data_IF_404082546534
#
_entry.id   IF_404082546534
#
_cell.length_a   1.000
_cell.length_b   1.000
_cell.length_c   1.000
_cell.angle_alpha   90.00
_cell.angle_beta   90.00
_cell.angle_gamma   90.00
#
_symmetry.space_group_name_H-M   'P 1'
#
loop_
_entity.id
_entity.type
_entity.pdbx_description
1 polymer ?
#
# COMPACT_ATOMS: atom_id res chain seq x y z
N UNK A 1 21.23 -2.41 24.16
CA UNK A 1 22.40 -2.80 25.24
C UNK A 1 22.99 -3.58 24.31
N UNK A 2 22.70 -5.45 24.32
CA UNK A 2 24.09 -5.87 24.05
C UNK A 2 24.50 -5.77 21.96
N UNK A 3 23.53 -5.66 21.24
CA UNK A 3 24.14 -5.14 19.78
C UNK A 3 24.69 -3.80 20.06
N UNK A 4 24.77 -2.89 20.60
CA UNK A 4 25.19 -1.75 20.47
C UNK A 4 26.49 -2.15 20.86
N UNK A 5 27.18 -2.76 21.89
CA UNK A 5 28.12 -2.87 22.94
C UNK A 5 29.26 -4.15 22.10
N UNK A 6 28.58 -4.80 20.92
CA UNK A 6 28.96 -5.70 20.10
C UNK A 6 29.28 -4.72 18.85
N UNK A 7 28.95 -3.89 18.51
CA UNK A 7 28.76 -2.80 17.25
C UNK A 7 28.38 -3.36 16.29
N UNK A 8 27.20 -4.27 16.51
CA UNK A 8 26.26 -4.40 15.61
C UNK A 8 25.67 -3.68 15.18
N UNK A 9 24.71 -4.02 13.72
CA UNK A 9 23.72 -3.32 13.30
C UNK A 9 22.10 -3.57 13.72
N UNK A 10 21.29 -2.46 14.57
CA UNK A 10 19.92 -2.89 15.47
C UNK A 10 19.06 -2.05 14.46
N UNK A 11 17.76 -2.83 13.71
CA UNK A 11 16.62 -2.32 13.94
C UNK A 11 15.47 -2.17 14.88
N UNK A 12 15.13 -1.39 15.14
CA UNK A 12 14.05 -1.04 15.74
C UNK A 12 12.69 -0.83 15.18
N UNK A 13 11.19 -1.56 15.10
CA UNK A 13 10.21 -1.42 14.59
C UNK A 13 9.26 -1.13 15.61
N UNK A 14 8.39 0.35 15.21
CA UNK A 14 7.69 0.50 16.51
C UNK A 14 6.19 0.66 15.46
N UNK A 15 5.13 0.90 15.92
CA UNK A 15 3.58 1.11 15.72
C UNK A 15 3.32 2.62 15.13
N UNK A 16 3.53 3.24 15.97
CA UNK A 16 3.46 4.74 15.57
C UNK A 16 4.73 5.71 15.39
N UNK A 17 4.36 6.92 14.95
CA UNK A 17 5.10 8.20 14.34
C UNK A 17 5.84 9.04 15.73
N UNK A 18 4.75 8.68 16.70
CA UNK A 18 5.07 9.27 17.99
C UNK A 18 5.95 8.82 18.82
N UNK A 19 5.92 7.41 18.87
CA UNK A 19 6.97 6.17 18.97
C UNK A 19 8.04 6.31 19.02
N UNK A 20 8.57 6.41 17.25
CA UNK A 20 9.57 6.71 16.66
C UNK A 20 10.25 7.84 17.05
N UNK A 21 9.83 9.01 16.90
CA UNK A 21 9.72 10.56 17.45
C UNK A 21 10.64 10.11 19.05
N UNK A 22 10.39 9.90 19.90
CA UNK A 22 10.23 9.72 21.35
C UNK A 22 11.66 8.83 21.07
N UNK A 23 11.58 7.43 20.78
CA UNK A 23 12.63 6.86 20.36
C UNK A 23 13.99 7.47 19.56
N UNK A 24 13.84 8.36 18.88
CA UNK A 24 15.04 9.33 18.31
C UNK A 24 15.28 10.05 19.26
N UNK A 25 14.55 11.08 19.65
CA UNK A 25 14.66 12.19 20.18
C UNK A 25 14.99 12.26 21.73
N UNK A 26 14.83 11.31 22.78
CA UNK A 26 14.80 11.51 24.16
C UNK A 26 15.52 9.83 24.27
N UNK A 27 14.68 8.82 24.20
CA UNK A 27 15.53 7.47 24.69
C UNK A 27 16.59 6.85 24.25
N UNK A 28 17.00 6.75 22.62
CA UNK A 28 18.35 6.29 22.43
C UNK A 28 19.15 7.38 22.86
N UNK A 29 19.46 8.83 22.67
CA UNK A 29 20.16 9.30 22.64
C UNK A 29 20.61 9.40 24.32
N UNK A 30 19.81 9.07 25.30
CA UNK A 30 20.08 8.91 26.89
C UNK A 30 20.63 7.74 27.24
N UNK A 31 19.75 6.55 26.19
CA UNK A 31 21.00 5.46 26.38
C UNK A 31 22.32 5.13 25.82
N UNK A 32 23.05 5.87 24.42
CA UNK A 32 23.68 6.04 24.46
C UNK A 32 25.05 6.74 25.11
N UNK A 33 24.21 7.91 25.62
CA UNK A 33 25.28 9.14 26.67
C UNK A 33 25.91 8.12 27.80
N UNK A 34 24.20 7.26 28.56
CA UNK A 34 24.37 6.61 29.95
C UNK A 34 25.92 5.17 29.57
N UNK A 35 25.59 4.68 27.84
CA UNK A 35 26.65 3.60 27.88
C UNK A 35 28.14 3.96 27.52
N UNK A 36 28.24 5.62 27.42
CA UNK A 36 29.52 6.07 26.92
C UNK A 36 29.81 5.70 25.25
N UNK A 37 28.93 5.39 24.86
CA UNK A 37 29.55 4.28 23.06
C UNK A 37 28.92 5.45 22.32
N UNK A 38 30.12 5.58 21.07
CA UNK A 38 29.72 6.73 19.87
C UNK A 38 28.47 5.60 18.79
N UNK A 39 27.38 5.79 19.11
CA UNK A 39 26.20 5.33 18.09
C UNK A 39 25.61 6.11 17.10
N UNK A 40 25.82 6.15 15.73
CA UNK A 40 24.50 6.90 14.84
C UNK A 40 23.74 5.97 14.90
N UNK A 41 22.36 6.92 15.18
CA UNK A 41 20.92 6.46 14.86
C UNK A 41 20.58 7.38 14.16
N UNK A 42 19.90 6.70 13.08
CA UNK A 42 18.43 7.26 11.58
C UNK A 42 17.22 6.85 12.33
N UNK A 43 16.75 7.83 12.29
CA UNK A 43 14.53 7.61 11.55
C UNK A 43 14.87 7.85 10.37
N UNK A 44 14.07 6.27 9.75
CA UNK A 44 13.71 6.43 8.20
C UNK A 44 12.33 6.42 8.95
N UNK A 45 11.33 7.17 7.74
CA UNK A 45 10.22 7.57 8.01
C UNK A 45 9.68 6.66 6.17
N UNK A 46 7.96 6.37 5.99
CA UNK A 46 8.01 6.50 4.34
C UNK A 46 7.78 7.69 4.16
N UNK A 47 7.79 7.44 2.79
CA UNK A 47 7.99 8.55 1.09
C UNK A 47 7.05 9.37 1.59
N UNK A 48 5.87 9.39 2.23
CA UNK A 48 4.81 10.47 2.24
C UNK A 48 5.04 11.39 3.42
N UNK A 49 6.13 11.24 4.44
CA UNK A 49 6.58 12.11 5.44
C UNK A 49 7.44 12.71 4.81
N UNK A 50 8.05 12.81 4.02
CA UNK A 50 9.49 13.81 3.08
C UNK A 50 9.05 14.22 1.92
N UNK A 51 8.65 16.04 2.24
CA UNK A 51 8.95 16.42 0.69
C UNK A 51 9.34 16.22 -0.39
N UNK A 52 8.81 16.21 -1.28
CA UNK A 52 9.90 15.85 -2.81
C UNK A 52 9.58 17.02 -3.42
N UNK A 53 10.75 17.29 -3.75
CA UNK A 53 10.89 18.74 -4.65
C UNK A 53 10.28 18.54 -5.84
N UNK A 54 10.45 17.61 -6.85
CA UNK A 54 9.78 17.02 -8.35
C UNK A 54 8.45 17.44 -7.85
N UNK A 55 7.45 16.81 -6.82
CA UNK A 55 6.11 17.09 -6.65
C UNK A 55 5.75 18.30 -6.07
N UNK A 56 6.84 18.97 -5.73
CA UNK A 56 6.70 20.43 -5.12
C UNK A 56 6.34 21.37 -6.11
N UNK A 57 7.40 21.41 -6.99
CA UNK A 57 7.49 21.78 -8.12
C UNK A 57 6.60 21.89 -9.40
N UNK A 58 6.20 20.62 -9.72
CA UNK A 58 5.04 20.04 -10.45
C UNK A 58 3.98 20.60 -9.94
N UNK A 59 3.38 20.81 -8.73
CA UNK A 59 2.77 21.80 -8.08
C UNK A 59 2.24 22.76 -7.74
N UNK A 60 3.40 23.65 -7.94
CA UNK A 60 3.71 25.07 -8.38
C UNK A 60 3.18 26.05 -9.51
N UNK A 61 4.07 24.60 -11.01
CA UNK A 61 3.75 25.15 -12.25
C UNK A 61 1.95 24.98 -12.38
N UNK A 62 1.86 23.93 -12.05
CA UNK A 62 0.49 23.42 -12.23
C UNK A 62 -1.06 24.81 -11.74
N UNK A 63 -0.50 25.06 -10.50
CA UNK A 63 -1.25 26.10 -10.24
C UNK A 63 -2.54 25.82 -9.66
N UNK A 64 -3.25 24.11 -9.42
CA UNK A 64 -4.45 23.63 -8.93
C UNK A 64 -4.09 23.56 -7.93
N UNK A 65 -4.69 24.40 -6.85
CA UNK A 65 -4.73 24.20 -5.21
C UNK A 65 -5.88 23.49 -4.65
N UNK A 66 -6.21 23.12 -3.79
CA UNK A 66 -7.08 22.79 -3.14
C UNK A 66 -8.13 23.79 -2.22
N UNK A 67 -7.49 24.17 -1.61
CA UNK A 67 -7.85 25.63 -1.05
C UNK A 67 -7.06 27.04 -1.64
N UNK A 68 -8.20 28.15 -0.93
CA UNK A 68 -7.67 29.63 -1.14
C UNK A 68 -6.66 29.93 -0.57
N UNK A 69 -6.08 29.34 0.80
CA UNK A 69 -5.02 29.25 1.69
C UNK A 69 -4.29 28.48 1.35
N UNK A 70 -3.60 27.56 0.38
CA UNK A 70 -2.98 26.47 -0.22
C UNK A 70 -1.93 27.06 -1.05
N UNK A 71 -2.01 28.22 -1.12
CA UNK A 71 -0.87 29.10 -2.02
C UNK A 71 0.17 29.59 -0.90
N UNK A 72 -0.35 29.93 0.46
CA UNK A 72 0.40 30.71 1.15
C UNK A 72 0.94 29.56 2.06
N UNK A 73 0.40 27.85 2.59
CA UNK A 73 1.04 27.06 2.78
C UNK A 73 2.05 26.73 1.44
N UNK A 74 1.50 26.29 0.30
CA UNK A 74 2.94 25.86 -0.69
C UNK A 74 3.98 26.72 -0.48
N UNK A 75 4.48 28.07 -0.33
CA UNK A 75 5.12 28.74 -0.31
C UNK A 75 6.16 28.92 1.26
N UNK A 76 5.47 28.13 2.31
CA UNK A 76 6.01 28.02 3.45
C UNK A 76 6.85 26.59 3.15
N UNK A 77 5.79 25.52 2.84
CA UNK A 77 6.80 24.21 1.91
C UNK A 77 8.15 23.90 1.14
N UNK A 78 7.79 25.17 0.68
CA UNK A 78 8.90 25.48 -0.61
C UNK A 78 10.13 26.40 -0.16
N UNK A 79 9.66 27.45 1.17
CA UNK A 79 10.77 27.53 2.05
C UNK A 79 11.26 26.79 2.55
N UNK A 80 10.86 25.78 3.15
CA UNK A 80 10.83 24.89 4.17
C UNK A 80 12.40 23.82 3.67
N UNK A 81 11.63 23.70 2.02
CA UNK A 81 12.38 22.19 1.22
C UNK A 81 13.28 23.31 0.65
N UNK A 82 14.07 24.71 0.69
CA UNK A 82 15.06 24.85 0.62
C UNK A 82 16.27 24.95 1.34
N UNK A 83 15.74 25.13 2.83
CA UNK A 83 16.68 24.85 3.73
C UNK A 83 16.72 23.80 4.48
N UNK A 84 15.74 22.83 4.75
CA UNK A 84 15.69 21.62 5.45
C UNK A 84 16.97 21.05 5.12
N UNK A 85 16.86 19.99 6.34
CA UNK A 85 18.11 18.86 5.52
C UNK A 85 17.56 17.49 5.54
N UNK A 86 16.21 17.53 6.04
CA UNK A 86 15.97 16.22 6.13
C UNK A 86 14.75 16.05 5.55
N UNK A 87 13.92 17.50 4.98
CA UNK A 87 12.48 17.41 4.06
C UNK A 87 11.31 16.89 5.04
N UNK A 88 11.48 16.56 6.25
CA UNK A 88 10.66 16.20 7.16
C UNK A 88 9.68 16.89 7.57
N UNK A 89 8.12 16.39 6.62
CA UNK A 89 6.91 17.08 7.24
C UNK A 89 6.79 17.62 8.69
N UNK A 90 7.03 16.82 9.48
CA UNK A 90 6.91 17.07 11.01
C UNK A 90 7.55 18.34 11.16
N UNK A 91 8.89 19.01 10.78
CA UNK A 91 9.33 20.23 11.02
C UNK A 91 8.66 21.48 10.83
N UNK A 92 7.84 21.03 10.10
CA UNK A 92 7.00 22.14 9.11
C UNK A 92 5.95 22.13 10.50
N UNK A 93 5.25 22.85 11.69
CA UNK A 93 4.28 22.31 12.09
C UNK A 93 3.14 23.52 12.01
N UNK A 94 3.57 24.63 11.09
CA UNK A 94 2.47 25.71 10.73
C UNK A 94 1.72 25.24 9.37
N UNK A 95 1.94 23.65 8.70
CA UNK A 95 1.26 23.30 7.49
C UNK A 95 0.76 22.07 8.58
N UNK A 96 -0.56 21.79 8.59
CA UNK A 96 -1.43 20.48 9.79
C UNK A 96 -1.17 19.46 8.81
N UNK A 97 -0.96 18.03 9.82
CA UNK A 97 -0.05 16.99 9.15
C UNK A 97 -1.75 16.04 8.32
N UNK A 98 -2.75 16.47 8.37
CA UNK A 98 -3.91 16.53 8.09
C UNK A 98 -4.34 17.04 6.47
N UNK A 99 -3.22 18.28 6.19
CA UNK A 99 -3.49 19.32 4.77
C UNK A 99 -3.71 18.76 3.59
N UNK A 100 -4.44 18.77 2.90
CA UNK A 100 -4.52 18.51 1.39
C UNK A 100 -3.38 18.35 0.63
N UNK A 101 -2.70 19.73 0.80
CA UNK A 101 -1.52 19.68 0.28
C UNK A 101 -0.54 19.29 0.75
N UNK A 102 0.06 18.15 1.37
CA UNK A 102 0.81 17.27 1.44
C UNK A 102 0.61 16.30 0.28
N UNK A 103 -0.52 15.34 -0.02
CA UNK A 103 -0.28 14.41 -1.36
C UNK A 103 0.09 14.92 -2.60
N UNK A 104 -0.03 16.22 -2.59
CA UNK A 104 0.03 16.74 -3.64
C UNK A 104 1.93 17.47 -3.92
N UNK A 105 2.33 17.41 -2.58
CA UNK A 105 4.09 17.91 -2.35
C UNK A 105 5.08 16.59 -2.09
N UNK A 106 4.35 15.78 -1.37
CA UNK A 106 5.07 14.61 -1.40
C UNK A 106 4.98 13.14 -2.53
N UNK A 107 5.77 12.17 -2.19
CA UNK A 107 5.79 11.43 -3.18
C UNK A 107 5.36 10.12 -2.09
N UNK A 108 4.52 9.02 -3.28
CA UNK A 108 3.82 7.30 -2.69
C UNK A 108 5.00 6.38 -3.36
N UNK A 109 4.69 5.27 -3.33
CA UNK A 109 5.60 4.18 -4.50
C UNK A 109 4.77 4.03 -5.59
N UNK A 110 3.65 4.81 -5.84
CA UNK A 110 3.47 4.58 -7.32
C UNK A 110 3.51 5.85 -8.27
N UNK A 111 3.65 6.74 -7.21
CA UNK A 111 3.81 8.04 -8.23
C UNK A 111 5.70 9.08 -7.93
N UNK A 112 6.48 8.23 -7.55
CA UNK A 112 7.80 8.17 -7.35
C UNK A 112 8.60 7.80 -8.72
N UNK A 113 8.82 8.90 -9.44
CA UNK A 113 9.82 8.46 -10.68
C UNK A 113 11.19 7.53 -10.77
N UNK A 114 11.70 7.26 -9.57
CA UNK A 114 12.67 6.63 -8.97
C UNK A 114 14.15 7.37 -9.70
N UNK A 115 15.25 6.46 -9.39
CA UNK A 115 16.28 7.11 -9.53
C UNK A 115 16.85 7.52 -11.39
N UNK A 116 16.17 6.67 -11.90
CA UNK A 116 16.56 6.91 -13.04
C UNK A 116 15.93 7.97 -14.59
N UNK A 117 14.09 8.42 -13.70
CA UNK A 117 13.84 9.18 -14.81
C UNK A 117 13.54 11.29 -13.92
N UNK A 118 13.52 10.69 -12.23
CA UNK A 118 13.95 11.69 -11.91
C UNK A 118 14.82 13.01 -11.47
N UNK A 119 14.43 14.33 -12.01
CA UNK A 119 15.89 15.27 -12.36
C UNK A 119 15.74 16.07 -10.98
N UNK A 120 15.26 15.76 -9.76
CA UNK A 120 15.69 15.71 -8.61
C UNK A 120 16.62 15.21 -8.01
N UNK A 121 16.68 13.69 -8.30
CA UNK A 121 17.40 12.78 -7.59
C UNK A 121 18.10 12.89 -6.61
N UNK A 122 19.54 13.31 -7.30
CA UNK A 122 20.46 13.99 -6.13
C UNK A 122 20.21 14.53 -4.65
N UNK A 123 18.56 15.56 -4.81
CA UNK A 123 18.48 16.48 -3.98
C UNK A 123 17.38 15.91 -2.92
N UNK A 124 17.02 14.41 -3.44
CA UNK A 124 15.74 13.78 -2.81
C UNK A 124 16.00 13.66 -1.63
N UNK A 125 15.43 13.88 -0.55
CA UNK A 125 15.21 13.58 0.90
C UNK A 125 15.05 12.13 1.30
N UNK A 126 14.48 11.83 0.71
CA UNK A 126 14.26 10.18 0.61
C UNK A 126 15.41 9.60 0.45
N UNK A 127 15.68 9.50 -0.05
CA UNK A 127 17.68 9.47 -0.80
C UNK A 127 17.88 9.47 0.54
N UNK A 128 18.54 11.04 0.70
CA UNK A 128 19.07 11.03 2.00
C UNK A 128 19.33 10.11 3.18
N UNK A 129 17.67 10.38 3.38
CA UNK A 129 17.30 9.80 4.75
C UNK A 129 17.73 7.78 4.78
N UNK A 130 17.86 7.03 3.68
CA UNK A 130 17.73 6.29 3.37
C UNK A 130 19.46 6.05 3.34
N UNK A 131 20.13 6.63 2.93
CA UNK A 131 21.62 6.60 2.58
C UNK A 131 22.19 6.93 4.09
N UNK A 132 21.01 7.71 5.01
CA UNK A 132 21.81 8.06 6.39
C UNK A 132 21.69 6.57 7.49
N UNK A 133 20.20 6.00 6.76
CA UNK A 133 19.66 4.87 7.68
C UNK A 133 20.72 4.03 7.31
N UNK A 134 21.50 3.58 5.88
CA UNK A 134 22.25 2.40 5.28
C UNK A 134 23.87 2.72 6.59
N UNK A 135 24.11 3.74 6.56
CA UNK A 135 25.64 4.02 7.16
C UNK A 135 25.08 4.15 8.99
N UNK A 136 24.14 3.75 9.34
CA UNK A 136 23.86 3.88 10.74
C UNK A 136 23.91 2.57 12.05
N UNK A 137 23.94 2.39 12.78
CA UNK A 137 23.94 1.27 13.59
C UNK A 137 23.07 1.03 14.34
N UNK A 138 22.09 1.95 14.87
CA UNK A 138 20.28 1.93 14.89
C UNK A 138 19.55 2.63 13.83
N UNK A 139 18.51 1.96 13.53
CA UNK A 139 17.41 2.54 12.55
C UNK A 139 16.44 2.14 13.05
N UNK A 140 15.57 2.99 13.38
CA UNK A 140 14.18 3.36 13.69
C UNK A 140 13.29 3.77 12.68
N UNK A 141 11.87 2.36 12.93
CA UNK A 141 11.15 2.37 11.95
C UNK A 141 10.00 2.48 12.01
N UNK A 142 8.58 1.92 11.42
CA UNK A 142 7.40 1.96 11.94
C UNK A 142 7.49 0.00 10.85
N UNK A 143 6.17 -0.32 11.56
CA UNK A 143 6.34 -1.52 10.99
C UNK A 143 6.14 -1.60 9.76
N UNK A 144 5.08 -0.57 8.78
CA UNK A 144 4.43 -0.63 7.69
C UNK A 144 6.32 -0.53 7.33
N UNK A 145 7.07 0.55 7.38
CA UNK A 145 8.21 0.14 6.62
C UNK A 145 9.11 -0.78 6.72
N UNK A 146 9.36 -1.48 8.33
CA UNK A 146 9.89 -2.74 8.14
C UNK A 146 9.74 -3.94 7.46
N UNK A 147 8.19 -3.99 7.08
CA UNK A 147 7.38 -5.31 6.70
C UNK A 147 7.34 -4.72 4.93
N UNK A 148 7.14 -3.49 4.49
CA UNK A 148 7.88 -3.39 2.86
C UNK A 148 8.96 -3.37 2.48
N UNK A 149 10.19 -3.48 3.71
CA UNK A 149 11.12 -4.12 3.25
C UNK A 149 11.35 -5.30 3.24
N UNK A 150 10.91 -6.12 3.91
CA UNK A 150 10.85 -7.36 3.83
C UNK A 150 10.44 -8.07 2.29
N UNK A 151 9.01 -7.23 2.31
CA UNK A 151 8.25 -7.73 0.62
C UNK A 151 9.16 -7.55 -0.20
N UNK A 152 9.62 -6.52 -0.61
CA UNK A 152 10.97 -5.91 -1.47
C UNK A 152 11.70 -7.05 -1.54
N UNK A 153 12.60 -7.55 -0.39
CA UNK A 153 13.81 -8.43 -0.31
C UNK A 153 13.37 -9.81 -0.85
N UNK A 154 12.01 -10.24 -0.24
CA UNK A 154 11.32 -11.21 -0.84
C UNK A 154 11.11 -11.35 -2.62
N UNK A 155 10.82 -10.48 -3.04
CA UNK A 155 10.92 -10.27 -4.87
C UNK A 155 11.66 -10.16 -5.35
N UNK A 156 13.07 -9.65 -4.80
CA UNK A 156 14.29 -9.62 -5.62
C UNK A 156 15.41 -9.34 -4.38
N UNK A 157 16.56 -10.55 -4.96
CA UNK A 157 17.60 -10.50 -4.64
C UNK A 157 18.66 -9.71 -4.64
N UNK A 158 17.97 -8.87 -5.04
CA UNK A 158 19.15 -8.17 -6.33
C UNK A 158 18.87 -6.17 -5.99
N UNK A 159 17.73 -6.15 -5.24
CA UNK A 159 17.65 -4.53 -4.94
C UNK A 159 17.49 -4.36 -3.29
N UNK A 160 18.84 -3.61 -3.37
CA UNK A 160 19.91 -2.94 -1.77
C UNK A 160 18.67 -2.47 -0.80
N UNK A 161 18.10 -3.40 0.06
CA UNK A 161 17.18 -3.08 0.75
C UNK A 161 16.96 -1.69 1.54
N UNK A 162 15.71 -1.52 1.07
CA UNK A 162 15.62 0.00 1.92
C UNK A 162 15.86 0.18 3.56
N UNK A 163 16.38 -0.97 4.14
CA UNK A 163 16.96 -1.23 5.58
C UNK A 163 18.57 -2.14 5.25
N UNK A 164 19.48 -1.39 6.14
CA UNK A 164 20.77 -2.49 6.53
C UNK A 164 20.25 -3.55 6.60
N UNK A 165 21.23 -4.79 6.97
CA UNK A 165 21.27 -5.84 7.33
C UNK A 165 21.25 -5.82 8.71
N UNK A 166 20.48 -6.07 9.30
CA UNK A 166 20.53 -6.12 10.82
C UNK A 166 20.77 -7.61 11.49
N UNK A 167 21.75 -7.23 12.12
CA UNK A 167 21.95 -8.49 13.54
C UNK A 167 21.09 -8.63 13.97
N UNK A 168 20.32 -7.65 14.53
CA UNK A 168 19.28 -7.80 15.68
C UNK A 168 18.01 -6.82 14.90
N UNK A 169 16.99 -7.72 15.38
CA UNK A 169 15.28 -6.77 15.18
C UNK A 169 15.13 -6.62 16.37
N UNK A 170 14.44 -5.27 16.90
CA UNK A 170 13.47 -5.12 17.95
C UNK A 170 12.32 -4.82 17.30
N UNK A 171 11.13 -5.58 17.89
CA UNK A 171 9.76 -5.25 17.40
C UNK A 171 9.08 -4.91 18.89
N UNK A 172 8.16 -3.40 18.53
CA UNK A 172 8.19 -2.77 19.76
C UNK A 172 6.73 -3.04 19.23
N UNK A 173 5.56 -2.61 20.42
CA UNK A 173 4.25 -2.90 20.15
C UNK A 173 3.43 -4.54 18.98
N UNK A 174 4.68 -5.56 19.28
CA UNK A 174 4.60 -6.65 18.02
C UNK A 174 2.80 -7.34 18.31
N UNK A 175 1.95 -6.72 19.13
CA UNK A 175 0.87 -7.18 18.75
C UNK A 175 -0.43 -6.66 17.90
N UNK A 176 0.68 -5.49 16.58
CA UNK A 176 -0.13 -5.06 16.01
C UNK A 176 0.42 -5.49 14.58
N UNK A 177 1.72 -5.92 14.97
CA UNK A 177 2.36 -6.81 13.42
C UNK A 177 1.61 -7.70 12.40
N UNK A 178 0.40 -8.66 13.14
CA UNK A 178 0.02 -9.75 12.20
C UNK A 178 -1.41 -8.77 11.24
N UNK A 179 -2.11 -7.54 11.88
CA UNK A 179 -2.83 -7.42 11.18
C UNK A 179 -2.09 -6.45 9.63
N UNK A 180 -0.43 -5.70 9.90
CA UNK A 180 0.05 -4.65 9.43
C UNK A 180 0.62 -6.39 7.91
N UNK A 181 1.01 -6.68 8.54
CA UNK A 181 1.69 -8.23 7.85
C UNK A 181 0.94 -8.72 7.04
N UNK A 182 -0.57 -8.81 7.14
CA UNK A 182 -1.71 -9.46 6.08
C UNK A 182 -1.56 -8.08 5.06
N UNK A 183 -1.14 -6.73 5.44
CA UNK A 183 -1.79 -6.07 4.10
C UNK A 183 -0.50 -6.11 2.72
N UNK A 184 0.87 -6.51 4.00
CA UNK A 184 1.99 -6.66 3.17
C UNK A 184 2.10 -8.04 2.09
N UNK A 185 1.45 -8.89 2.65
CA UNK A 185 2.06 -9.90 2.20
C UNK A 185 0.77 -10.74 1.84
N UNK A 186 -0.32 -10.34 1.99
CA UNK A 186 -1.40 -10.42 0.93
C UNK A 186 -1.44 -10.10 -0.12
N UNK A 187 -2.76 -10.40 -0.57
CA UNK A 187 -3.48 -9.86 -2.16
C UNK A 187 -4.46 -9.26 -2.04
N UNK A 188 -4.77 -8.08 -2.42
CA UNK A 188 -6.19 -7.36 -2.07
C UNK A 188 -6.50 -6.15 -3.60
N UNK A 189 -7.14 -6.10 -3.65
CA UNK A 189 -7.87 -4.73 -4.41
C UNK A 189 -8.65 -3.71 -3.73
N UNK A 190 -8.82 -2.89 -4.66
CA UNK A 190 -9.59 -1.81 -3.57
C UNK A 190 -10.53 -1.24 -4.98
N UNK A 191 -12.06 -1.13 -4.93
CA UNK A 191 -12.54 -0.41 -6.05
C UNK A 191 -12.15 0.98 -6.06
N UNK A 192 -12.05 1.84 -5.45
CA UNK A 192 -11.41 2.76 -5.24
C UNK A 192 -10.09 2.82 -5.96
N UNK A 193 -8.58 2.05 -5.71
CA UNK A 193 -7.99 2.35 -6.35
C UNK A 193 -7.68 1.66 -8.17
N UNK A 194 -8.67 1.07 -8.25
CA UNK A 194 -8.97 1.13 -9.68
C UNK A 194 -9.73 1.94 -10.07
N UNK A 195 -10.89 2.95 -9.27
CA UNK A 195 -11.04 4.65 -9.66
C UNK A 195 -10.39 5.52 -9.91
N UNK A 196 -9.55 5.11 -9.30
CA UNK A 196 -8.33 6.30 -8.96
C UNK A 196 -7.14 6.16 -10.38
N UNK A 197 -6.92 5.46 -10.59
CA UNK A 197 -5.72 4.77 -11.50
C UNK A 197 -6.68 5.01 -12.99
N UNK A 198 -8.09 4.70 -13.01
CA UNK A 198 -8.81 4.95 -14.36
C UNK A 198 -9.11 6.33 -14.53
N UNK A 199 -9.41 7.15 -13.34
CA UNK A 199 -9.27 9.31 -13.53
C UNK A 199 -8.11 9.24 -13.89
N UNK A 200 -6.89 9.15 -13.65
CA UNK A 200 -6.07 9.93 -13.31
C UNK A 200 -5.77 9.22 -15.08
N UNK A 201 -5.77 8.07 -15.76
CA UNK A 201 -5.53 7.44 -16.92
C UNK A 201 -6.60 8.23 -18.06
N UNK A 202 -7.97 8.48 -17.99
CA UNK A 202 -8.49 9.46 -18.10
C UNK A 202 -8.33 11.21 -18.50
N UNK A 203 -7.51 11.66 -17.19
CA UNK A 203 -7.03 12.90 -17.06
C UNK A 203 -5.72 13.11 -18.13
N UNK A 204 -4.67 11.89 -18.36
CA UNK A 204 -3.91 11.76 -19.22
C UNK A 204 -3.48 11.82 -20.35
N UNK A 205 -4.44 10.39 -20.71
CA UNK A 205 -5.19 9.93 -21.87
C UNK A 205 -5.83 11.21 -22.93
N UNK A 206 -6.83 12.75 -21.98
CA UNK A 206 -7.02 13.55 -22.67
C UNK A 206 -5.98 14.66 -22.56
N UNK A 207 -5.14 14.74 -21.88
CA UNK A 207 -4.31 15.64 -21.97
C UNK A 207 -2.99 15.57 -22.52
N UNK A 208 -2.35 13.99 -22.83
CA UNK A 208 -1.18 13.84 -23.91
C UNK A 208 -1.52 13.05 -25.11
N UNK A 209 -2.60 12.08 -25.20
CA UNK A 209 -3.20 11.09 -25.82
C UNK A 209 -4.19 11.25 -26.46
N UNK A 210 -5.03 12.54 -26.63
CA UNK A 210 -6.39 13.04 -26.76
C UNK A 210 -6.96 11.49 -27.98
N UNK A 211 -6.00 11.82 -29.40
CA UNK A 211 -5.97 10.49 -30.06
C UNK A 211 -6.06 9.16 -30.62
N UNK A 212 -5.70 8.90 -29.29
CA UNK A 212 -5.30 7.40 -28.40
C UNK A 212 -6.59 6.70 -28.42
N UNK A 213 -7.66 7.14 -27.74
CA UNK A 213 -8.83 6.46 -27.15
C UNK A 213 -9.99 7.10 -26.89
N UNK A 214 -11.07 6.63 -26.42
CA UNK A 214 -12.39 7.25 -25.99
C UNK A 214 -12.34 7.20 -24.53
N UNK A 215 -11.17 8.01 -24.09
CA UNK A 215 -10.91 8.04 -22.47
C UNK A 215 -12.38 8.18 -21.65
N UNK A 216 -12.72 9.41 -22.08
CA UNK A 216 -14.25 9.41 -21.43
C UNK A 216 -15.08 8.00 -21.32
N UNK A 217 -15.20 7.49 -21.87
CA UNK A 217 -16.39 6.40 -22.39
C UNK A 217 -15.79 5.14 -21.92
N UNK A 218 -14.27 4.73 -21.74
CA UNK A 218 -13.79 3.94 -20.62
C UNK A 218 -13.57 4.17 -19.50
N UNK A 219 -13.33 5.40 -18.82
CA UNK A 219 -13.84 5.61 -17.46
C UNK A 219 -14.89 5.73 -16.81
N UNK A 220 -16.12 6.17 -18.00
CA UNK A 220 -17.41 6.17 -17.34
C UNK A 220 -18.01 4.80 -17.34
N UNK A 221 -17.46 3.85 -17.96
CA UNK A 221 -17.87 2.08 -17.82
C UNK A 221 -17.15 1.12 -16.54
N UNK A 222 -15.59 1.63 -16.43
CA UNK A 222 -15.41 1.58 -15.38
C UNK A 222 -16.03 2.13 -14.01
N UNK A 223 -16.45 3.28 -13.61
CA UNK A 223 -17.38 4.15 -12.67
C UNK A 223 -18.63 3.29 -12.54
N UNK A 224 -19.45 3.18 -13.54
CA UNK A 224 -20.58 2.55 -13.51
C UNK A 224 -20.69 0.70 -12.93
N UNK A 225 -19.61 0.45 -13.59
CA UNK A 225 -18.98 -1.22 -13.01
C UNK A 225 -18.70 -1.23 -11.24
N UNK A 226 -18.01 -0.50 -10.65
CA UNK A 226 -17.45 -0.20 -9.40
C UNK A 226 -18.23 0.01 -8.48
N UNK A 227 -19.63 1.27 -9.30
CA UNK A 227 -20.58 1.37 -8.57
C UNK A 227 -22.07 0.04 -8.23
N UNK A 228 -21.72 -0.70 -9.61
CA UNK A 228 -22.77 -1.94 -9.24
C UNK A 228 -22.13 -2.91 -8.72
N UNK A 229 -20.93 -3.10 -8.44
CA UNK A 229 -20.35 -4.01 -7.70
C UNK A 229 -20.43 -3.66 -6.33
N UNK A 230 -20.32 -2.52 -5.61
CA UNK A 230 -20.59 -1.83 -4.37
C UNK A 230 -21.83 -1.92 -4.19
N UNK A 231 -22.63 -2.06 -4.69
CA UNK A 231 -24.51 -2.05 -4.78
C UNK A 231 -24.90 -3.82 -4.50
N UNK A 232 -23.81 -4.53 -5.53
CA UNK A 232 -24.10 -5.96 -5.21
C UNK A 232 -23.71 -6.52 -4.04
N UNK A 233 -23.00 -6.06 -3.31
CA UNK A 233 -21.96 -6.82 -2.08
C UNK A 233 -22.57 -5.63 -1.09
N UNK A 234 -23.28 -4.50 -1.15
CA UNK A 234 -24.69 -4.00 0.26
C UNK A 234 -25.91 -5.19 0.08
N UNK A 235 -26.42 -5.38 -1.34
CA UNK A 235 -27.34 -6.65 -0.94
C UNK A 235 -27.19 -7.86 -0.36
N UNK A 236 -25.71 -8.50 -0.25
CA UNK A 236 -25.61 -9.78 -0.06
C UNK A 236 -25.25 -9.39 1.83
N UNK A 237 -25.65 -8.12 2.25
CA UNK A 237 -25.72 -7.37 3.64
C UNK A 237 -24.16 -7.17 4.37
N UNK A 238 -23.19 -6.84 3.25
CA UNK A 238 -21.92 -5.90 3.29
C UNK A 238 -22.52 -4.54 3.95
N UNK A 239 -21.81 -4.03 4.93
CA UNK A 239 -22.21 -2.54 5.38
C UNK A 239 -20.65 -2.00 5.34
N UNK A 240 -20.77 -0.66 4.59
CA UNK A 240 -19.50 -0.01 4.62
C UNK A 240 -19.08 0.17 5.84
N UNK A 241 -17.76 -0.22 5.75
CA UNK A 241 -16.68 -0.31 7.15
C UNK A 241 -16.40 -1.51 7.75
N UNK A 242 -17.30 -2.18 7.25
CA UNK A 242 -17.45 -3.64 7.88
C UNK A 242 -16.47 -4.66 7.33
N UNK A 243 -15.99 -5.02 7.83
CA UNK A 243 -14.86 -6.33 8.35
C UNK A 243 -15.06 -7.57 7.84
N UNK A 244 -15.34 -9.04 6.83
CA UNK A 244 -15.76 -10.40 7.32
C UNK A 244 -14.53 -10.70 6.24
N UNK A 245 -14.93 -12.26 7.15
CA UNK A 245 -14.03 -12.78 5.96
C UNK A 245 -15.14 -13.43 4.90
N UNK A 246 -14.52 -13.56 4.52
CA UNK A 246 -15.07 -14.25 2.55
C UNK A 246 -15.58 -15.59 3.41
N UNK A 247 -15.25 -16.78 4.00
CA UNK A 247 -16.02 -17.75 4.00
C UNK A 247 -17.25 -17.83 5.04
N UNK A 248 -17.26 -16.57 6.01
CA UNK A 248 -19.03 -16.35 6.70
C UNK A 248 -19.71 -15.75 6.03
N UNK A 249 -19.45 -15.16 4.45
CA UNK A 249 -20.02 -14.28 4.10
C UNK A 249 -21.04 -15.51 3.06
N UNK A 250 -22.80 -15.37 3.42
CA UNK A 250 -23.78 -15.60 2.44
C UNK A 250 -23.76 -15.22 1.51
N UNK A 251 -23.72 -16.08 0.05
CA UNK A 251 -23.90 -15.46 -1.28
C UNK A 251 -22.73 -14.68 -1.83
N UNK A 252 -21.76 -14.86 -1.12
CA UNK A 252 -20.40 -14.24 -1.93
C UNK A 252 -20.33 -13.98 -2.92
N UNK A 253 -20.47 -15.62 -3.59
CA UNK A 253 -20.26 -16.56 -5.36
C UNK A 253 -21.33 -15.46 -5.95
N UNK A 254 -22.36 -14.85 -5.68
CA UNK A 254 -23.65 -13.77 -6.11
C UNK A 254 -22.79 -12.26 -6.85
N UNK A 255 -21.63 -12.53 -6.24
CA UNK A 255 -20.54 -10.90 -6.36
C UNK A 255 -19.55 -10.95 -7.66
N UNK A 256 -20.04 -12.47 -8.16
CA UNK A 256 -18.53 -13.16 -9.44
C UNK A 256 -19.02 -12.14 -10.59
N UNK A 257 -20.17 -12.00 -11.20
CA UNK A 257 -21.22 -11.76 -12.13
C UNK A 257 -20.54 -10.24 -12.19
N UNK A 258 -20.87 -9.35 -11.03
CA UNK A 258 -20.24 -7.85 -11.04
C UNK A 258 -19.05 -7.45 -10.62
N UNK A 259 -18.13 -8.20 -10.01
CA UNK A 259 -16.44 -8.31 -10.25
C UNK A 259 -16.28 -8.63 -11.73
N UNK A 260 -16.29 -9.45 -12.20
CA UNK A 260 -16.62 -9.80 -13.85
C UNK A 260 -16.45 -8.29 -14.53
N UNK A 261 -17.80 -8.03 -14.59
CA UNK A 261 -18.24 -6.52 -15.17
C UNK A 261 -17.27 -5.03 -14.96
N UNK A 262 -16.40 -5.39 -13.70
CA UNK A 262 -15.43 -4.50 -12.98
C UNK A 262 -14.26 -4.84 -13.82
N UNK A 263 -13.85 -5.78 -13.53
CA UNK A 263 -12.36 -6.66 -14.04
C UNK A 263 -12.50 -6.65 -15.53
N UNK A 264 -13.72 -6.35 -16.85
CA UNK A 264 -13.74 -6.22 -17.81
C UNK A 264 -13.42 -4.62 -18.39
N UNK A 265 -14.39 -4.30 -17.53
CA UNK A 265 -14.19 -2.64 -17.95
C UNK A 265 -12.65 -2.30 -17.35
N UNK A 266 -11.95 -2.37 -16.51
CA UNK A 266 -11.10 -2.36 -16.00
C UNK A 266 -9.62 -2.41 -17.44
N UNK A 267 -9.58 -4.08 -17.58
CA UNK A 267 -9.02 -4.53 -18.60
C UNK A 267 -9.20 -3.27 -19.88
N UNK A 268 -10.36 -3.34 -20.24
CA UNK A 268 -10.48 -2.19 -21.80
C UNK A 268 -9.23 -0.62 -21.30
N UNK A 269 -9.47 -0.20 -19.81
CA UNK A 269 -8.83 0.83 -20.17
C UNK A 269 -7.10 0.76 -20.09
N UNK A 270 -6.82 -0.62 -19.97
CA UNK A 270 -5.44 -1.05 -19.28
C UNK A 270 -4.86 -1.26 -21.24
N UNK A 271 -5.96 -1.45 -21.69
CA UNK A 271 -5.36 -2.08 -23.55
C UNK A 271 -5.25 -0.48 -23.63
N UNK A 272 -6.43 0.07 -24.16
CA UNK A 272 -6.12 1.68 -24.03
C UNK A 272 -4.76 2.37 -23.90
N UNK A 273 -4.16 2.12 -22.79
CA UNK A 273 -3.04 2.75 -22.04
C UNK A 273 -1.67 2.23 -22.77
N UNK A 274 -2.14 0.63 -23.46
CA UNK A 274 -0.82 -0.13 -23.43
C UNK A 274 -0.60 0.28 -25.07
N UNK A 275 -1.94 0.51 -25.77
CA UNK A 275 -1.93 1.53 -27.43
C UNK A 275 -1.13 2.81 -27.30
N UNK A 276 -1.23 3.11 -26.33
CA UNK A 276 -0.34 4.60 -26.41
C UNK A 276 0.82 4.73 -25.57
N UNK A 277 1.16 3.44 -25.28
CA UNK A 277 2.84 3.09 -24.74
C UNK A 277 3.82 3.90 -25.78
N UNK A 278 4.76 4.25 -24.76
CA UNK A 278 5.82 5.59 -25.10
C UNK A 278 5.47 7.01 -25.54
N UNK A 279 4.43 6.88 -25.71
CA UNK A 279 3.75 8.57 -25.92
C UNK A 279 3.78 9.54 -24.62
N UNK A 280 3.66 9.17 -23.60
CA UNK A 280 4.24 10.05 -22.35
C UNK A 280 4.44 8.89 -21.27
N UNK A 281 5.38 9.26 -20.35
CA UNK A 281 6.22 8.90 -19.10
C UNK A 281 5.20 8.54 -18.20
N UNK A 282 4.69 9.66 -17.96
CA UNK A 282 3.32 9.17 -17.00
C UNK A 282 2.19 8.21 -16.99
N UNK A 283 1.52 8.17 -18.38
CA UNK A 283 1.12 7.30 -18.94
C UNK A 283 1.43 6.13 -18.46
N UNK A 284 2.83 5.72 -19.53
CA UNK A 284 3.59 4.22 -18.95
C UNK A 284 3.73 3.93 -18.18
N UNK A 285 3.58 4.99 -16.67
CA UNK A 285 4.21 4.42 -14.94
C UNK A 285 2.76 4.02 -14.34
N UNK A 286 1.58 4.75 -15.26
CA UNK A 286 0.39 4.39 -14.52
C UNK A 286 -0.05 2.87 -15.34
N UNK A 287 0.26 2.50 -16.84
CA UNK A 287 0.05 1.28 -17.42
C UNK A 287 0.28 0.40 -16.31
N UNK A 288 1.89 0.79 -15.92
CA UNK A 288 2.24 -0.25 -14.88
C UNK A 288 1.66 -0.66 -13.48
N UNK A 289 1.20 -0.13 -13.20
CA UNK A 289 0.05 -0.16 -11.84
C UNK A 289 -1.19 -0.63 -12.69
N UNK A 290 -1.58 -0.12 -13.53
CA UNK A 290 -2.78 -0.71 -13.82
C UNK A 290 -2.69 -2.12 -13.96
N UNK A 291 -1.50 -2.84 -14.38
CA UNK A 291 -1.26 -4.22 -14.95
C UNK A 291 -1.05 -4.82 -13.19
N UNK A 292 -0.54 -4.36 -12.54
CA UNK A 292 0.00 -4.73 -11.03
C UNK A 292 -1.63 -4.93 -10.40
N UNK A 293 -2.71 -4.10 -10.10
CA UNK A 293 -3.83 -4.20 -9.99
C UNK A 293 -4.73 -5.13 -10.59
N UNK A 294 -4.64 -5.47 -12.15
CA UNK A 294 -4.83 -6.53 -12.75
C UNK A 294 -4.73 -7.87 -11.84
N UNK A 295 -3.42 -7.85 -11.82
CA UNK A 295 -2.96 -9.26 -11.32
C UNK A 295 -4.13 -9.53 -9.81
N UNK A 296 -3.89 -8.81 -8.91
CA UNK A 296 -4.58 -8.44 -8.19
C UNK A 296 -5.65 -9.01 -8.10
N UNK A 297 -6.35 -8.54 -8.88
CA UNK A 297 -7.98 -9.07 -9.45
C UNK A 297 -8.10 -10.09 -9.98
N UNK A 298 -6.60 -10.86 -10.94
CA UNK A 298 -6.66 -12.24 -11.33
C UNK A 298 -6.98 -13.26 -10.00
N UNK A 299 -6.21 -12.84 -9.01
CA UNK A 299 -5.80 -13.57 -7.27
C UNK A 299 -7.34 -14.13 -6.71
N UNK A 300 -8.18 -12.65 -7.31
CA UNK A 300 -9.31 -12.88 -6.88
C UNK A 300 -10.68 -13.41 -7.56
N UNK A 301 -10.32 -13.37 -9.05
CA UNK A 301 -11.05 -14.66 -9.38
C UNK A 301 -11.24 -15.88 -9.05
N UNK A 302 -10.10 -16.08 -8.85
CA UNK A 302 -9.87 -17.64 -8.28
C UNK A 302 -10.82 -18.03 -6.87
N UNK A 303 -10.62 -17.25 -6.24
CA UNK A 303 -11.50 -17.23 -5.20
C UNK A 303 -12.48 -17.24 -5.04
N UNK A 304 -13.51 -16.42 -5.71
CA UNK A 304 -14.69 -16.04 -6.38
C UNK A 304 -15.30 -17.59 -6.72
N UNK A 305 -14.52 -18.46 -7.85
CA UNK A 305 -14.40 -19.66 -8.78
C UNK A 305 -14.99 -20.63 -7.36
N UNK A 306 -13.59 -20.46 -6.82
CA UNK A 306 -13.85 -22.06 -5.74
C UNK A 306 -14.81 -21.43 -5.01
N UNK A 307 -15.61 -20.60 -4.13
CA UNK A 307 -16.30 -20.11 -3.27
C UNK A 307 -17.50 -20.66 -4.45
N UNK A 308 -18.20 -20.14 -5.47
CA UNK A 308 -19.23 -20.88 -6.36
C UNK A 308 -19.20 -21.79 -6.67
N UNK A 309 -18.21 -22.56 -6.90
CA UNK A 309 -18.59 -23.94 -6.86
C UNK A 309 -18.68 -25.24 -5.83
N UNK A 310 -17.78 -24.37 -4.53
CA UNK A 310 -17.97 -24.91 -3.06
C UNK A 310 -19.77 -25.08 -2.93
N UNK A 311 -20.22 -23.99 -3.12
CA UNK A 311 -22.08 -23.38 -2.94
C UNK A 311 -23.00 -24.84 -3.46
N UNK A 312 -22.10 -25.30 -4.89
CA UNK A 312 -23.02 -25.74 -6.07
C UNK A 312 -22.80 -27.65 -5.58
N UNK A 313 -21.41 -27.94 -4.77
CA UNK A 313 -21.39 -29.18 -4.65
C UNK A 313 -21.94 -29.67 -2.79
N UNK A 314 -22.23 -28.31 -2.17
CA UNK A 314 -23.33 -28.46 -0.86
C UNK A 314 -24.83 -28.94 -1.34
N UNK A 315 -25.27 -27.83 -2.51
CA UNK A 315 -26.71 -27.92 -2.89
C UNK A 315 -27.07 -29.53 -3.72
N UNK A 316 -25.78 -29.87 -4.14
CA UNK A 316 -25.80 -31.25 -4.82
C UNK A 316 -25.94 -32.54 -3.85
N UNK A 317 -25.86 -32.18 -2.82
CA UNK A 317 -25.42 -33.29 -1.32
C UNK A 317 -26.62 -32.92 -0.64
N UNK A 318 -27.21 -31.86 -0.68
CA UNK A 318 -28.91 -31.29 0.48
C UNK A 318 -29.33 -32.37 -0.15
N UNK A 319 -29.65 -32.41 -1.70
CA UNK A 319 -31.00 -33.14 -2.64
C UNK A 319 -31.09 -34.83 -2.18
N UNK A 320 -29.53 -35.13 -1.84
CA UNK A 320 -29.38 -36.72 -1.89
C UNK A 320 -29.36 -37.29 -0.72
N UNK A 321 -29.26 -36.80 0.23
CA UNK A 321 -30.01 -36.94 1.90
C UNK A 321 -31.36 -37.01 2.53
N UNK A 322 -32.48 -37.12 1.43
CA UNK A 322 -33.52 -37.11 1.76
C UNK A 322 -33.87 -39.21 1.91
N UNK A 323 -33.52 -39.86 3.25
CA UNK A 323 -33.93 -41.01 3.37
C UNK A 323 -32.75 -41.97 4.04
N UNK A 324 -32.05 -42.15 5.42
CA UNK A 324 -31.96 -42.65 6.36
C UNK A 324 -31.55 -42.31 7.89
N UNK A 325 -32.58 -42.71 9.01
CA UNK A 325 -31.91 -42.83 10.02
C UNK A 325 -30.62 -43.83 9.97
N UNK A 326 -30.85 -44.03 11.06
CA UNK A 326 -30.27 -44.44 12.60
C UNK A 326 -28.52 -45.08 12.59
N UNK A 327 -28.49 -44.00 14.01
CA UNK A 327 -27.86 -44.63 15.14
C UNK A 327 -26.15 -45.02 14.70
N UNK A 328 -25.34 -44.48 15.78
CA UNK A 328 -24.15 -44.85 16.29
C UNK A 328 -23.12 -43.50 16.82
N UNK A 329 -22.96 -43.52 18.18
CA UNK A 329 -22.10 -42.55 18.41
C UNK A 329 -20.68 -43.47 18.36
N UNK A 330 -19.82 -42.36 17.99
CA UNK A 330 -18.34 -42.31 18.28
C UNK A 330 -17.88 -41.03 18.86
N UNK A 331 -17.14 -40.91 19.90
CA UNK A 331 -16.51 -39.80 20.24
C UNK A 331 -15.06 -39.16 19.21
N UNK A 332 -14.83 -37.94 19.92
CA UNK A 332 -13.64 -37.21 19.14
C UNK A 332 -12.41 -37.75 19.04
N UNK A 333 -11.91 -38.30 18.04
CA UNK A 333 -10.52 -38.24 17.52
C UNK A 333 -9.73 -36.76 17.11
N UNK A 334 -8.78 -36.32 17.64
CA UNK A 334 -7.88 -35.14 17.66
C UNK A 334 -7.62 -35.47 16.21
N UNK A 335 -7.96 -35.34 15.21
CA UNK A 335 -7.14 -35.02 13.93
C UNK A 335 -5.82 -33.99 13.90
N UNK A 336 -4.64 -34.07 13.90
CA UNK A 336 -3.96 -33.17 13.62
C UNK A 336 -4.07 -32.84 12.17
N UNK A 337 -4.42 -31.30 12.32
CA UNK A 337 -4.09 -30.97 10.56
C UNK A 337 -2.87 -30.13 10.21
N UNK A 338 -2.82 -30.74 9.26
CA UNK A 338 -1.54 -30.50 8.64
C UNK A 338 -1.60 -28.83 8.39
N UNK A 339 -0.54 -28.08 8.54
CA UNK A 339 -0.42 -26.67 8.44
C UNK A 339 -0.19 -26.80 6.81
N UNK A 340 -1.07 -26.43 5.79
CA UNK A 340 -1.76 -26.13 4.19
C UNK A 340 -1.97 -24.69 4.78
N UNK A 341 -1.38 -23.51 4.23
CA UNK A 341 -1.42 -22.41 4.64
C UNK A 341 -2.67 -21.78 4.76
N UNK A 342 -3.24 -21.81 5.87
CA UNK A 342 -4.35 -21.07 6.19
C UNK A 342 -4.57 -19.38 5.41
N UNK A 343 -4.72 -19.22 4.68
CA UNK A 343 -4.92 -18.00 3.91
C UNK A 343 -6.52 -17.18 4.40
N UNK A 344 -5.88 -16.11 5.67
CA UNK A 344 -7.01 -15.21 5.43
C UNK A 344 -7.91 -14.48 4.63
N UNK A 345 -9.06 -14.44 4.11
CA UNK A 345 -9.61 -13.69 3.06
C UNK A 345 -10.22 -12.61 3.39
N UNK A 346 -10.28 -11.19 3.61
CA UNK A 346 -11.09 -9.94 3.98
C UNK A 346 -11.92 -9.43 3.04
N UNK A 347 -13.15 -9.16 2.60
CA UNK A 347 -14.05 -7.95 2.04
C UNK A 347 -13.95 -6.80 3.00
N UNK A 348 -13.80 -5.17 2.66
CA UNK A 348 -14.16 -4.53 3.65
C UNK A 348 -14.52 -3.61 2.47
#
# INVERSE_FOLDING_TARGET
>A
TPALLAGATCVISTAGKSLQDQLCAKDLPALRDALGVPVKVALLKGRANYVCHFRLELTASEGRLPEQDSYLKLRKIQRFAAVSRTGDRAELPDVPEDDRLWPLVTSTRENCLGKDRCPNYDDCFVKKAREDAMQSQVVVVNHHLYLSSMALKRESDAIDGMLPQAALTVIDEAHQLPGIASSFFGTSFSTYDVENVSMEARRLGRTKCNDGAEWEILYDRVLKAGREFRLDAQRIGLAEGERLDVDEIEGFGELYPGFERLRAAFAAMGEAMRANEGRDNELDTLAERHAELMEQMEAWTAIFVKCRNGAADEASEGEAAGDAEVGGEAGPEAGAASGADAEVRWLE
#
